data_IF_795516618093
#
_entry.id   IF_795516618093
#
_cell.length_a   1.000
_cell.length_b   1.000
_cell.length_c   1.000
_cell.angle_alpha   90.00
_cell.angle_beta   90.00
_cell.angle_gamma   90.00
#
_symmetry.space_group_name_H-M   'P 1'
#
loop_
_entity.id
_entity.type
_entity.pdbx_description
1 polymer ?
#
# COMPACT_ATOMS: atom_id res chain seq x y z
N UNK A 1 32.23 -2.91 9.98
CA UNK A 1 30.92 -3.24 10.82
C UNK A 1 31.46 -4.65 11.32
N UNK A 2 31.23 -5.42 10.39
CA UNK A 2 32.05 -6.90 10.97
C UNK A 2 33.19 -6.74 11.26
N UNK A 3 33.97 -6.49 10.90
CA UNK A 3 35.22 -6.49 11.72
C UNK A 3 34.90 -5.73 13.07
N UNK A 4 34.15 -5.01 13.43
CA UNK A 4 34.24 -4.61 14.91
C UNK A 4 33.26 -5.79 15.80
N UNK A 5 32.70 -6.46 15.25
CA UNK A 5 31.76 -7.59 15.86
C UNK A 5 32.68 -8.87 15.81
N UNK A 6 33.50 -8.97 14.75
CA UNK A 6 34.41 -10.10 14.83
C UNK A 6 35.77 -9.81 15.76
N UNK A 7 36.07 -8.28 15.84
CA UNK A 7 37.13 -8.35 16.83
C UNK A 7 36.31 -8.25 18.07
N UNK A 8 35.55 -7.83 18.56
CA UNK A 8 34.60 -7.94 19.70
C UNK A 8 34.25 -9.22 20.01
N UNK A 9 33.69 -10.55 19.06
CA UNK A 9 33.67 -11.70 19.41
C UNK A 9 34.99 -12.35 19.68
N UNK A 10 36.14 -11.87 19.57
CA UNK A 10 37.76 -12.44 19.21
C UNK A 10 37.89 -11.84 20.90
N UNK A 11 37.86 -10.82 21.03
CA UNK A 11 38.15 -10.13 22.96
C UNK A 11 37.44 -10.87 23.54
N UNK A 12 36.25 -11.14 23.16
CA UNK A 12 34.88 -12.12 24.40
C UNK A 12 35.02 -13.37 24.60
N UNK A 13 35.68 -13.74 23.32
CA UNK A 13 36.16 -15.47 23.51
C UNK A 13 37.60 -15.37 24.22
N UNK A 14 38.49 -14.48 23.57
CA UNK A 14 39.88 -14.13 24.41
C UNK A 14 39.30 -14.19 26.08
N UNK A 15 38.55 -13.30 26.66
CA UNK A 15 38.03 -13.02 27.89
C UNK A 15 37.99 -14.85 28.39
N UNK A 16 36.69 -14.92 28.12
CA UNK A 16 36.10 -16.66 28.39
C UNK A 16 37.32 -17.69 28.37
N UNK A 17 38.50 -17.60 27.29
CA UNK A 17 39.48 -18.33 27.56
C UNK A 17 40.50 -18.02 28.77
N UNK A 18 40.46 -16.56 28.80
CA UNK A 18 41.50 -16.33 29.97
C UNK A 18 41.11 -16.38 31.22
N UNK A 19 39.55 -16.20 31.65
CA UNK A 19 38.98 -16.12 32.98
C UNK A 19 38.77 -17.81 33.46
N UNK A 20 39.29 -18.25 32.50
CA UNK A 20 39.76 -20.14 32.99
C UNK A 20 40.97 -20.52 33.06
N UNK A 21 41.93 -18.93 33.30
CA UNK A 21 43.31 -19.35 33.87
C UNK A 21 43.68 -19.07 34.84
N UNK A 22 42.76 -18.47 35.79
CA UNK A 22 43.00 -18.39 37.27
C UNK A 22 42.62 -19.24 38.07
N UNK A 23 41.88 -20.08 37.80
CA UNK A 23 42.25 -21.29 39.09
C UNK A 23 42.91 -22.34 38.43
N UNK A 24 43.96 -22.47 39.43
CA UNK A 24 44.74 -23.07 39.82
C UNK A 24 45.42 -24.62 38.51
N UNK A 25 46.96 -24.35 38.73
CA UNK A 25 47.28 -25.60 38.69
C UNK A 25 46.88 -26.75 38.93
N UNK A 26 46.07 -27.88 37.41
CA UNK A 26 46.71 -29.21 37.24
C UNK A 26 45.43 -29.96 36.64
N UNK A 27 45.35 -30.71 36.08
CA UNK A 27 44.54 -32.01 34.90
C UNK A 27 43.13 -31.54 34.53
N UNK A 28 43.14 -30.10 34.16
CA UNK A 28 41.75 -29.89 33.53
C UNK A 28 42.17 -29.20 32.54
N UNK A 29 42.99 -29.67 31.24
CA UNK A 29 43.40 -28.82 29.97
C UNK A 29 42.19 -28.74 29.12
N UNK A 30 41.09 -29.79 29.07
CA UNK A 30 39.99 -29.84 28.58
C UNK A 30 39.06 -29.17 28.39
N UNK A 31 38.67 -28.32 28.80
CA UNK A 31 37.36 -27.80 28.66
C UNK A 31 37.24 -26.03 28.86
N UNK A 32 37.82 -25.27 28.00
CA UNK A 32 37.34 -24.05 28.20
C UNK A 32 35.63 -24.68 27.60
N UNK A 33 34.60 -24.43 28.56
CA UNK A 33 33.64 -25.42 28.12
C UNK A 33 32.62 -24.93 26.77
N UNK A 34 32.64 -25.62 25.69
CA UNK A 34 31.83 -25.85 24.71
C UNK A 34 30.34 -24.53 25.04
N UNK A 35 29.95 -24.48 26.25
CA UNK A 35 28.85 -23.80 26.55
C UNK A 35 28.95 -22.41 26.82
N UNK A 36 30.57 -22.00 27.20
CA UNK A 36 30.81 -20.58 27.30
C UNK A 36 30.99 -19.83 26.25
N UNK A 37 31.80 -20.55 25.23
CA UNK A 37 31.74 -20.00 23.84
C UNK A 37 30.51 -19.89 22.88
N UNK A 38 29.51 -20.78 23.48
CA UNK A 38 28.08 -20.65 23.09
C UNK A 38 27.69 -19.59 22.79
N UNK A 39 27.45 -19.41 24.37
CA UNK A 39 27.05 -18.47 25.08
C UNK A 39 27.38 -17.06 24.45
N UNK A 40 28.78 -16.94 24.31
CA UNK A 40 29.50 -15.83 24.04
C UNK A 40 29.03 -15.47 22.14
N UNK A 41 28.77 -16.80 21.13
CA UNK A 41 28.25 -16.60 20.18
C UNK A 41 26.61 -16.18 20.09
N UNK A 42 25.95 -16.65 21.15
CA UNK A 42 24.60 -16.07 21.79
C UNK A 42 24.32 -14.64 21.20
N UNK A 43 25.00 -14.38 22.39
CA UNK A 43 25.22 -12.95 22.89
C UNK A 43 25.77 -11.91 21.54
N UNK A 44 26.97 -12.30 21.04
CA UNK A 44 26.81 -11.83 19.67
C UNK A 44 26.00 -11.73 18.53
N UNK A 45 25.20 -12.84 18.51
CA UNK A 45 24.04 -13.27 17.84
C UNK A 45 23.07 -12.14 18.05
N UNK A 46 22.46 -12.25 19.04
CA UNK A 46 21.80 -11.23 19.43
C UNK A 46 21.79 -9.67 19.11
N UNK A 47 23.04 -9.21 19.52
CA UNK A 47 23.95 -7.62 18.91
C UNK A 47 23.35 -7.72 17.61
N UNK A 48 23.82 -8.63 17.04
CA UNK A 48 24.14 -8.65 15.43
C UNK A 48 22.44 -8.50 15.27
N UNK A 49 21.50 -9.06 15.80
CA UNK A 49 19.57 -9.34 15.42
C UNK A 49 19.45 -7.61 15.67
N UNK A 50 19.54 -7.31 16.74
CA UNK A 50 19.42 -5.83 17.52
C UNK A 50 20.02 -4.83 16.22
N UNK A 51 20.97 -4.97 16.29
CA UNK A 51 21.36 -3.41 15.27
C UNK A 51 21.27 -3.67 13.80
N UNK A 52 21.27 -4.82 13.19
CA UNK A 52 20.52 -5.30 11.92
C UNK A 52 19.05 -4.94 11.57
N UNK A 53 18.34 -5.19 12.91
CA UNK A 53 16.91 -4.47 13.01
C UNK A 53 16.82 -2.68 13.00
N UNK A 54 17.69 -2.22 14.03
CA UNK A 54 17.90 -0.87 13.70
C UNK A 54 18.32 -0.35 12.65
N UNK A 55 19.26 -0.65 11.75
CA UNK A 55 19.33 -0.01 10.44
C UNK A 55 18.64 0.32 9.44
N UNK A 56 17.98 -1.38 9.50
CA UNK A 56 16.69 -1.62 8.54
C UNK A 56 16.19 -0.36 9.05
N UNK A 57 15.14 -0.45 10.28
CA UNK A 57 13.82 0.72 10.34
C UNK A 57 14.53 2.19 10.37
N UNK A 58 16.00 2.65 10.59
CA UNK A 58 16.01 4.09 10.43
C UNK A 58 16.62 4.31 8.53
N UNK A 59 16.80 2.94 8.03
CA UNK A 59 17.17 3.47 6.75
C UNK A 59 15.39 3.27 6.10
N UNK A 60 14.51 2.77 6.46
CA UNK A 60 13.21 2.78 6.16
C UNK A 60 12.37 4.11 6.27
N UNK A 61 12.33 4.29 7.58
CA UNK A 61 12.02 6.52 8.06
C UNK A 61 12.91 7.34 7.33
N UNK A 62 14.43 7.13 6.95
CA UNK A 62 14.88 8.03 5.83
C UNK A 62 14.12 7.99 4.38
N UNK A 63 13.82 6.96 3.79
CA UNK A 63 13.51 6.48 2.82
C UNK A 63 11.90 7.22 2.53
N UNK A 64 11.16 7.05 3.60
CA UNK A 64 9.72 7.04 3.46
C UNK A 64 9.53 9.08 3.50
N UNK A 65 10.40 9.43 4.46
CA UNK A 65 10.68 11.01 4.68
C UNK A 65 10.98 11.82 3.58
N UNK A 66 11.74 11.11 2.49
CA UNK A 66 12.27 11.58 1.49
C UNK A 66 11.26 11.53 0.17
N UNK A 67 10.16 10.71 0.46
CA UNK A 67 9.49 9.85 -0.69
C UNK A 67 8.26 10.77 -1.46
N UNK A 68 8.46 11.08 -2.72
CA UNK A 68 7.57 11.91 -2.71
C UNK A 68 6.45 11.33 -3.44
N UNK A 69 6.00 10.14 -3.51
CA UNK A 69 5.18 9.42 -3.88
C UNK A 69 4.50 9.73 -5.01
N UNK A 70 5.13 9.61 -6.04
CA UNK A 70 5.30 9.57 -7.60
C UNK A 70 5.57 8.02 -8.55
N UNK A 71 5.30 7.56 -9.32
CA UNK A 71 5.50 6.64 -9.83
C UNK A 71 7.26 6.41 -10.04
N UNK A 72 7.80 5.58 -10.11
CA UNK A 72 9.03 5.10 -10.55
C UNK A 72 9.07 4.40 -11.54
N UNK A 73 10.50 4.38 -12.44
CA UNK A 73 11.02 3.82 -13.08
C UNK A 73 11.25 2.31 -12.70
N UNK A 74 10.75 0.84 -12.85
CA UNK A 74 11.17 -0.46 -12.24
C UNK A 74 12.69 -0.99 -12.54
N UNK A 75 13.70 -0.89 -12.12
CA UNK A 75 14.37 -1.76 -13.05
C UNK A 75 14.68 -3.06 -12.83
N UNK A 76 15.05 -3.46 -13.87
CA UNK A 76 14.85 -4.92 -14.51
C UNK A 76 15.06 -6.48 -13.61
N UNK A 77 16.51 -5.44 -12.69
CA UNK A 77 16.60 -6.27 -11.34
C UNK A 77 15.75 -6.61 -10.55
N UNK A 78 14.81 -5.68 -10.15
CA UNK A 78 13.88 -5.82 -9.38
C UNK A 78 12.67 -6.43 -9.91
N UNK A 79 12.83 -6.59 -11.22
CA UNK A 79 11.40 -7.70 -11.70
C UNK A 79 12.34 -9.04 -11.39
N UNK A 80 13.58 -9.20 -11.90
CA UNK A 80 13.64 -10.31 -12.21
C UNK A 80 13.69 -11.01 -10.48
N UNK A 81 14.01 -10.13 -9.38
CA UNK A 81 14.30 -10.70 -7.83
C UNK A 81 12.77 -10.87 -7.44
N UNK A 82 11.91 -10.82 -8.39
CA UNK A 82 10.78 -11.09 -7.45
C UNK A 82 9.53 -11.93 -8.41
N UNK A 83 10.33 -11.97 -9.76
CA UNK A 83 9.85 -13.08 -10.66
C UNK A 83 10.48 -14.36 -10.25
N UNK A 84 11.89 -14.31 -9.61
CA UNK A 84 12.72 -15.42 -8.78
C UNK A 84 11.74 -15.87 -7.62
N UNK A 85 11.62 -14.90 -6.18
CA UNK A 85 11.15 -14.99 -5.76
C UNK A 85 9.35 -15.70 -5.35
N UNK A 86 8.84 -15.74 -6.16
CA UNK A 86 7.45 -16.29 -6.97
C UNK A 86 7.31 -17.68 -7.61
N UNK A 87 8.79 -17.49 -8.06
CA UNK A 87 9.12 -19.07 -8.75
C UNK A 87 9.63 -19.87 -7.37
N UNK A 88 10.51 -19.44 -6.47
CA UNK A 88 10.98 -20.50 -5.80
C UNK A 88 10.09 -20.84 -4.60
N UNK A 89 9.00 -19.70 -3.62
CA UNK A 89 8.63 -19.23 -2.96
C UNK A 89 9.37 -18.95 -2.09
N UNK A 90 10.39 -18.56 -1.77
CA UNK A 90 11.05 -17.91 -0.91
C UNK A 90 11.51 -16.29 -1.35
N UNK A 91 11.56 -15.45 -0.47
CA UNK A 91 11.98 -13.78 -1.18
C UNK A 91 13.59 -13.60 -0.81
N UNK A 92 14.87 -13.28 -1.82
CA UNK A 92 16.01 -13.67 -2.04
C UNK A 92 16.84 -12.58 -3.01
N UNK A 93 17.13 -12.02 -2.88
CA UNK A 93 18.30 -11.12 -4.14
C UNK A 93 18.76 -11.81 -4.33
N UNK A 94 19.03 -11.90 -5.92
CA UNK A 94 19.58 -13.38 -6.40
C UNK A 94 20.92 -12.57 -7.55
N UNK A 95 21.91 -13.36 -7.57
CA UNK A 95 22.95 -12.85 -8.77
C UNK A 95 22.66 -12.42 -9.98
N UNK A 96 21.61 -12.83 -9.95
CA UNK A 96 20.78 -13.10 -11.69
C UNK A 96 20.32 -11.37 -11.83
N UNK A 97 20.10 -11.01 -10.56
CA UNK A 97 20.10 -9.37 -10.51
C UNK A 97 21.41 -8.46 -10.98
N UNK A 98 22.33 -9.38 -11.03
CA UNK A 98 24.01 -8.12 -11.11
C UNK A 98 24.29 -8.54 -12.69
N UNK A 99 23.52 -9.31 -13.00
CA UNK A 99 23.54 -9.78 -14.78
C UNK A 99 22.50 -9.23 -15.61
N UNK A 100 21.30 -8.40 -15.05
CA UNK A 100 20.46 -7.35 -15.32
C UNK A 100 21.02 -6.33 -16.29
N UNK A 101 20.71 -6.30 -17.90
CA UNK A 101 20.52 -4.90 -18.40
C UNK A 101 20.34 -3.98 -17.51
N UNK A 102 20.25 -2.55 -17.78
CA UNK A 102 20.21 -1.61 -17.31
C UNK A 102 18.77 -0.92 -17.59
N UNK A 103 17.87 -1.81 -18.38
CA UNK A 103 16.59 -1.44 -18.83
C UNK A 103 15.23 -1.25 -17.65
N UNK A 104 14.56 -0.24 -17.91
CA UNK A 104 13.66 0.30 -16.57
C UNK A 104 11.78 0.07 -17.68
N UNK A 105 10.96 -0.42 -16.79
CA UNK A 105 9.79 -0.71 -17.22
C UNK A 105 9.25 0.03 -15.95
N UNK A 106 7.61 0.67 -16.73
CA UNK A 106 6.78 1.74 -15.94
C UNK A 106 6.15 1.22 -14.77
N UNK A 107 6.25 -0.22 -14.65
CA UNK A 107 5.43 -1.13 -13.13
C UNK A 107 6.44 -2.46 -13.19
N UNK A 108 6.13 -2.92 -12.17
CA UNK A 108 6.87 -4.03 -11.39
C UNK A 108 5.32 -5.52 -11.53
N UNK A 109 5.43 -6.51 -12.05
CA UNK A 109 4.99 -7.03 -12.24
C UNK A 109 4.83 -8.71 -11.17
N UNK A 110 3.63 -8.77 -10.97
CA UNK A 110 3.52 -10.69 -10.17
C UNK A 110 1.78 -10.99 -10.68
N UNK A 111 2.10 -12.77 -11.22
CA UNK A 111 1.30 -13.21 -11.49
C UNK A 111 0.55 -12.70 -12.63
N UNK A 112 0.97 -11.50 -13.59
CA UNK A 112 0.54 -10.92 -14.78
C UNK A 112 -0.42 -9.35 -14.08
N UNK A 113 -0.72 -9.07 -12.27
CA UNK A 113 -0.66 -7.86 -12.42
C UNK A 113 0.11 -7.23 -12.04
N UNK A 114 0.00 -5.89 -12.90
CA UNK A 114 0.61 -4.66 -12.88
C UNK A 114 0.63 -3.74 -11.63
N UNK A 115 1.76 -3.52 -10.90
CA UNK A 115 2.20 -2.75 -10.08
C UNK A 115 3.12 -1.54 -9.93
N UNK A 116 2.36 -0.21 -9.80
CA UNK A 116 3.22 0.82 -9.87
C UNK A 116 3.29 1.10 -8.79
N UNK A 117 4.99 1.15 -8.02
CA UNK A 117 5.96 1.27 -7.06
C UNK A 117 6.56 3.22 -7.27
N UNK A 118 6.83 3.22 -5.71
CA UNK A 118 7.90 4.09 -5.34
C UNK A 118 9.00 3.54 -5.03
N UNK A 119 10.32 4.65 -4.33
CA UNK A 119 11.25 4.15 -4.13
C UNK A 119 11.30 3.65 -2.62
N UNK A 120 10.18 3.90 -2.18
CA UNK A 120 10.51 3.27 -0.71
C UNK A 120 9.87 1.96 -0.78
N UNK A 121 9.31 1.57 -1.32
CA UNK A 121 8.61 0.25 -1.15
C UNK A 121 9.08 -0.58 -1.65
N UNK A 122 10.14 -0.41 -3.01
CA UNK A 122 11.01 -1.12 -3.25
C UNK A 122 12.53 -1.48 -2.10
N UNK A 123 12.78 -0.41 -1.85
CA UNK A 123 13.66 -0.53 -0.45
C UNK A 123 13.30 -1.70 0.39
N UNK A 124 11.87 -1.22 1.17
CA UNK A 124 11.26 -2.52 1.91
C UNK A 124 11.17 -3.64 1.20
N UNK A 125 11.15 -4.35 0.01
CA UNK A 125 11.17 -5.40 -0.47
C UNK A 125 12.53 -5.64 -0.30
N UNK A 126 13.41 -4.66 -0.58
CA UNK A 126 14.85 -5.31 -0.28
C UNK A 126 15.80 -5.68 1.30
N UNK A 127 14.74 -4.40 2.19
CA UNK A 127 14.98 -5.13 3.14
C UNK A 127 14.60 -6.68 4.59
N UNK A 128 13.16 -6.68 3.29
CA UNK A 128 12.34 -8.00 3.69
C UNK A 128 13.28 -9.23 3.39
N UNK A 129 13.73 -8.81 1.88
CA UNK A 129 14.67 -10.08 1.21
C UNK A 129 16.25 -10.49 1.93
N UNK A 130 16.37 -9.68 2.58
CA UNK A 130 17.59 -9.21 3.83
C UNK A 130 17.41 -9.73 4.92
N UNK A 131 15.86 -9.81 5.91
CA UNK A 131 15.37 -10.23 6.53
C UNK A 131 15.60 -11.84 6.32
N UNK A 132 14.51 -12.34 5.34
CA UNK A 132 14.77 -13.42 4.70
C UNK A 132 16.46 -14.27 4.81
N UNK A 133 17.50 -13.56 4.44
CA UNK A 133 18.46 -14.09 3.62
C UNK A 133 19.46 -14.19 5.53
N UNK A 134 19.06 -13.68 6.20
CA UNK A 134 19.65 -13.44 7.47
C UNK A 134 18.77 -14.33 8.51
N UNK A 135 17.33 -14.91 7.92
CA UNK A 135 17.28 -16.09 8.92
C UNK A 135 17.86 -17.53 8.54
N UNK A 136 18.29 -17.28 7.12
CA UNK A 136 19.10 -18.63 6.73
C UNK A 136 20.51 -18.65 7.43
N UNK A 137 21.08 -17.84 7.95
CA UNK A 137 22.44 -17.91 8.51
C UNK A 137 22.10 -17.84 10.45
N UNK A 138 20.74 -17.49 10.74
CA UNK A 138 20.64 -17.66 12.24
C UNK A 138 19.03 -18.30 12.33
N UNK A 139 19.01 -19.29 11.99
CA UNK A 139 17.56 -19.72 11.99
C UNK A 139 17.33 -20.09 13.80
N UNK A 140 17.79 -19.86 14.82
CA UNK A 140 17.39 -19.89 16.26
C UNK A 140 16.95 -18.36 16.47
N UNK A 141 17.15 -17.58 15.79
CA UNK A 141 16.71 -16.42 16.05
C UNK A 141 15.44 -16.23 15.18
N UNK A 142 14.74 -17.20 14.85
CA UNK A 142 13.71 -17.08 14.12
C UNK A 142 12.12 -15.92 14.69
N UNK A 143 12.09 -16.44 15.48
CA UNK A 143 10.78 -15.99 16.74
C UNK A 143 11.18 -14.34 16.79
N UNK A 144 12.51 -14.19 17.28
CA UNK A 144 12.61 -12.58 17.53
C UNK A 144 12.68 -12.01 15.80
N UNK A 145 12.86 -12.07 15.11
CA UNK A 145 13.59 -11.40 13.73
C UNK A 145 12.31 -11.48 13.15
N UNK A 146 10.88 -12.81 13.01
CA UNK A 146 9.66 -12.66 12.74
C UNK A 146 8.64 -11.39 13.44
N UNK A 147 9.40 -11.20 15.09
CA UNK A 147 8.69 -10.08 15.69
C UNK A 147 9.22 -8.45 15.18
N UNK A 148 10.47 -8.36 14.86
CA UNK A 148 11.45 -7.88 14.02
C UNK A 148 10.62 -6.95 12.17
N UNK A 149 10.47 -7.80 11.68
CA UNK A 149 9.70 -7.91 10.01
C UNK A 149 8.22 -7.33 10.94
N UNK A 150 7.76 -7.97 11.48
CA UNK A 150 6.25 -7.10 11.55
C UNK A 150 6.35 -5.80 12.25
N UNK A 151 7.49 -5.56 13.43
CA UNK A 151 7.33 -4.02 13.41
C UNK A 151 7.82 -3.20 12.09
N UNK A 152 9.07 -3.40 11.38
CA UNK A 152 9.20 -3.05 9.91
C UNK A 152 7.91 -2.57 9.04
N UNK A 153 6.97 -3.68 9.23
CA UNK A 153 5.43 -3.83 8.21
C UNK A 153 4.66 -2.47 8.91
N UNK A 154 4.31 -2.53 9.89
CA UNK A 154 3.89 -1.59 11.09
C UNK A 154 4.03 0.02 10.84
N UNK A 155 6.17 -0.18 10.59
CA UNK A 155 6.29 1.17 10.43
C UNK A 155 5.75 2.16 9.18
N UNK A 156 6.18 1.08 8.32
CA UNK A 156 5.71 1.30 6.41
C UNK A 156 4.26 1.88 6.70
N UNK A 157 3.32 0.66 7.43
CA UNK A 157 2.41 1.56 7.43
C UNK A 157 1.67 2.64 7.48
N UNK A 158 2.25 2.67 9.13
CA UNK A 158 1.65 3.53 10.04
C UNK A 158 2.28 4.98 9.23
N UNK A 159 3.64 5.16 8.33
CA UNK A 159 4.11 6.06 8.16
C UNK A 159 3.47 6.55 6.60
N UNK A 160 2.85 5.55 5.60
CA UNK A 160 2.14 5.58 4.63
C UNK A 160 1.23 6.72 5.07
N UNK A 161 0.69 6.32 6.21
CA UNK A 161 -0.89 7.34 6.65
C UNK A 161 -0.93 8.64 7.33
N UNK A 162 0.53 8.86 8.13
CA UNK A 162 1.10 10.00 8.55
C UNK A 162 1.41 10.77 7.48
N UNK A 163 1.95 10.07 6.42
CA UNK A 163 2.61 11.12 5.49
C UNK A 163 1.39 11.39 4.14
N UNK A 164 0.31 10.59 4.04
CA UNK A 164 -0.75 11.05 3.12
C UNK A 164 -2.29 11.34 3.95
N UNK A 165 -2.54 10.78 4.81
CA UNK A 165 -3.75 11.17 5.44
C UNK A 165 -3.25 12.56 6.67
N UNK A 166 -2.60 12.30 7.21
CA UNK A 166 -1.90 13.00 8.35
C UNK A 166 -1.19 14.46 7.41
N UNK A 167 -1.54 14.16 6.49
CA UNK A 167 -0.43 15.15 5.74
C UNK A 167 1.09 15.84 5.72
N UNK A 168 1.66 14.55 6.42
CA UNK A 168 2.62 14.94 6.64
C UNK A 168 4.09 15.14 5.14
N UNK A 169 3.78 14.69 4.51
CA UNK A 169 4.43 14.70 3.36
C UNK A 169 4.56 16.16 2.47
N UNK A 170 4.03 16.79 3.23
CA UNK A 170 3.62 18.32 2.70
C UNK A 170 4.35 18.78 3.15
N UNK A 171 5.28 18.55 4.60
CA UNK A 171 5.96 19.39 5.54
C UNK A 171 7.63 18.30 5.33
N UNK A 172 7.32 17.17 5.47
CA UNK A 172 8.91 16.28 4.98
C UNK A 172 9.37 15.92 3.86
N UNK A 173 8.54 16.35 2.82
CA UNK A 173 8.99 15.71 1.27
C UNK A 173 9.16 17.08 0.35
N UNK A 174 8.25 18.11 0.91
CA UNK A 174 8.13 19.69 0.13
C UNK A 174 7.05 18.97 -1.00
N UNK A 175 6.29 18.52 -0.98
CA UNK A 175 4.87 18.11 -1.34
C UNK A 175 4.02 19.60 -1.55
N UNK A 176 3.97 20.13 -2.20
CA UNK A 176 2.83 21.23 -2.32
C UNK A 176 1.35 20.93 -2.13
N UNK A 177 1.22 19.60 -2.50
CA UNK A 177 -0.32 18.69 -2.61
C UNK A 177 -0.45 17.46 -2.43
N UNK A 178 -1.34 17.08 -1.69
CA UNK A 178 -1.65 15.47 -1.80
C UNK A 178 -2.91 15.09 -2.45
N UNK A 179 -1.89 14.58 -3.97
CA UNK A 179 -3.49 14.42 -4.91
C UNK A 179 -3.95 12.84 -5.05
N UNK A 180 -5.11 12.93 -6.02
CA UNK A 180 -5.47 11.75 -5.98
C UNK A 180 -4.49 10.58 -6.43
N UNK A 181 -3.79 10.71 -7.75
CA UNK A 181 -2.24 10.10 -8.19
C UNK A 181 -1.58 9.76 -7.31
N UNK A 182 -0.96 10.25 -6.24
CA UNK A 182 -0.54 10.20 -4.53
C UNK A 182 -1.05 8.61 -4.05
N UNK A 183 -2.25 9.29 -3.53
CA UNK A 183 -2.78 8.61 -3.08
C UNK A 183 -3.38 6.71 -3.64
N UNK A 184 -3.56 6.75 -4.97
CA UNK A 184 -3.49 5.97 -5.66
C UNK A 184 -2.55 4.45 -5.44
N UNK A 185 -1.17 6.02 -5.86
CA UNK A 185 0.02 4.69 -5.87
C UNK A 185 0.66 4.09 -4.16
N UNK A 186 -0.16 5.33 -3.51
CA UNK A 186 0.08 4.45 -1.88
C UNK A 186 -0.60 3.02 -1.73
N UNK A 187 -1.80 3.00 -2.52
CA UNK A 187 -2.66 1.83 -2.26
C UNK A 187 -2.00 0.72 -3.04
N UNK A 188 -1.55 1.05 -4.56
CA UNK A 188 -0.64 -0.29 -5.18
C UNK A 188 0.82 -0.65 -4.13
N UNK A 189 1.42 0.27 -3.69
CA UNK A 189 2.38 0.27 -2.75
C UNK A 189 1.91 -0.78 -1.84
N UNK A 190 0.97 -0.40 -1.06
CA UNK A 190 0.13 -1.03 -0.20
C UNK A 190 -0.09 -2.44 -0.24
N UNK A 191 -0.63 -3.17 -1.68
CA UNK A 191 -1.36 -4.10 -1.83
C UNK A 191 -0.31 -4.93 -2.23
N UNK A 192 1.42 -4.22 -2.82
CA UNK A 192 2.47 -5.31 -3.26
C UNK A 192 3.19 -5.82 -1.99
N UNK A 193 3.14 -5.08 -0.74
CA UNK A 193 3.54 -5.51 0.25
C UNK A 193 2.58 -6.69 1.02
N UNK A 194 1.36 -6.67 0.93
CA UNK A 194 0.39 -7.77 0.84
C UNK A 194 0.64 -8.88 0.39
N UNK A 195 0.86 -8.44 -1.04
CA UNK A 195 1.41 -10.08 -1.71
C UNK A 195 2.30 -10.19 -1.55
N UNK A 196 3.66 -9.78 -0.53
CA UNK A 196 4.80 -10.47 -0.23
C UNK A 196 4.75 -10.73 1.24
N UNK A 197 3.93 -10.25 1.97
CA UNK A 197 3.99 -11.18 2.82
C UNK A 197 3.98 -12.49 3.04
N UNK A 198 3.28 -13.47 2.70
CA UNK A 198 3.05 -14.19 2.51
C UNK A 198 4.36 -15.56 2.29
N UNK A 199 5.01 -14.92 1.33
CA UNK A 199 6.49 -15.34 0.85
C UNK A 199 7.37 -15.33 2.30
N UNK A 200 7.50 -14.08 3.14
CA UNK A 200 8.22 -14.03 4.23
C UNK A 200 8.09 -15.15 5.42
N UNK A 201 6.15 -14.59 5.81
CA UNK A 201 5.65 -15.49 6.71
C UNK A 201 5.96 -16.44 6.73
N UNK A 202 6.26 -17.99 5.31
CA UNK A 202 6.65 -19.02 5.44
C UNK A 202 7.68 -19.38 5.60
N UNK A 203 8.78 -18.80 5.52
CA UNK A 203 10.24 -18.86 5.78
C UNK A 203 10.53 -18.74 7.39
N UNK A 204 9.86 -18.01 7.87
CA UNK A 204 9.62 -18.09 8.89
C UNK A 204 9.09 -18.92 9.63
N UNK A 205 8.04 -19.13 9.71
CA UNK A 205 7.30 -20.20 10.18
C UNK A 205 8.00 -21.75 10.23
N UNK A 206 8.92 -21.71 8.71
CA UNK A 206 10.06 -23.07 9.18
C UNK A 206 11.02 -23.21 10.03
N UNK A 207 11.20 -22.48 10.94
CA UNK A 207 11.77 -22.34 11.74
C UNK A 207 11.30 -21.89 12.91
N UNK A 208 10.25 -21.86 13.53
CA UNK A 208 9.49 -21.86 14.58
C UNK A 208 9.07 -22.69 15.58
N UNK A 209 9.74 -22.59 16.13
CA UNK A 209 8.68 -24.38 17.15
C UNK A 209 6.99 -23.63 17.67
N UNK A 210 6.63 -24.87 17.86
CA UNK A 210 5.10 -24.69 18.58
C UNK A 210 4.68 -23.73 19.32
N UNK A 211 6.22 -23.45 20.31
CA UNK A 211 5.71 -22.35 21.05
C UNK A 211 5.46 -20.96 20.71
N UNK A 212 6.07 -20.68 19.97
CA UNK A 212 5.82 -19.46 19.11
C UNK A 212 5.70 -18.97 17.68
N UNK A 213 5.17 -19.96 17.35
CA UNK A 213 3.90 -20.47 16.21
C UNK A 213 2.63 -19.41 16.51
N UNK A 214 2.37 -19.20 17.37
CA UNK A 214 1.19 -18.12 17.26
C UNK A 214 1.71 -17.02 17.69
N UNK A 215 2.80 -16.56 17.27
CA UNK A 215 3.05 -15.18 16.80
C UNK A 215 3.01 -14.72 15.29
N UNK A 216 2.80 -16.18 14.34
CA UNK A 216 2.59 -15.58 12.96
C UNK A 216 0.79 -15.09 13.14
N UNK A 217 -0.03 -14.84 13.77
CA UNK A 217 -1.00 -13.97 14.01
C UNK A 217 -0.83 -12.31 13.95
N UNK A 218 0.61 -12.50 14.02
CA UNK A 218 0.89 -10.99 14.10
C UNK A 218 1.13 -10.56 12.74
N UNK A 219 2.17 -11.44 11.49
CA UNK A 219 1.64 -11.11 10.24
C UNK A 219 0.19 -10.96 9.37
N UNK A 220 -0.90 -11.83 9.75
CA UNK A 220 -2.40 -12.26 9.58
C UNK A 220 -2.71 -10.62 10.18
N UNK A 221 -2.63 -9.86 11.26
CA UNK A 221 -2.67 -8.82 11.45
C UNK A 221 -2.43 -7.68 10.86
N UNK A 222 -1.60 -7.89 10.64
CA UNK A 222 -0.70 -6.90 9.85
C UNK A 222 -1.43 -6.63 8.53
N UNK A 223 -1.45 -7.67 7.90
CA UNK A 223 -2.18 -7.94 6.56
C UNK A 223 -3.71 -7.29 6.79
N UNK A 224 -4.43 -7.20 7.72
CA UNK A 224 -5.76 -6.89 7.73
C UNK A 224 -5.46 -5.52 8.10
N UNK A 225 -4.66 -5.32 9.33
CA UNK A 225 -4.21 -3.16 9.11
C UNK A 225 -3.98 -2.52 8.02
N UNK A 226 -2.90 -3.56 7.01
CA UNK A 226 -2.70 -2.37 5.66
C UNK A 226 -4.10 -2.20 4.57
N UNK A 227 -4.70 -3.45 4.74
CA UNK A 227 -6.31 -3.36 3.83
C UNK A 227 -6.95 -2.46 4.72
N UNK A 228 -7.22 -2.59 5.46
CA UNK A 228 -7.81 -1.44 6.53
C UNK A 228 -7.57 0.02 5.83
N UNK A 229 -6.36 0.13 5.66
CA UNK A 229 -5.56 1.42 5.44
C UNK A 229 -5.58 1.92 3.83
N UNK A 230 -5.75 0.67 3.29
CA UNK A 230 -5.82 0.74 1.91
C UNK A 230 -7.89 1.49 1.51
N UNK A 231 -8.59 0.93 2.13
CA UNK A 231 -9.76 1.40 2.44
C UNK A 231 -9.79 2.45 2.96
N UNK A 232 -9.42 2.80 3.69
CA UNK A 232 -9.38 4.03 4.31
C UNK A 232 -9.22 5.62 3.66
N UNK A 233 -8.09 5.30 2.43
CA UNK A 233 -7.08 6.06 1.23
C UNK A 233 -8.26 5.80 -0.15
N UNK A 234 -8.90 5.17 0.02
CA UNK A 234 -9.71 4.37 -1.53
C UNK A 234 -11.11 5.66 -0.69
N UNK A 235 -11.21 5.73 0.16
CA UNK A 235 -12.47 6.52 1.02
C UNK A 235 -12.54 8.12 0.58
N UNK A 236 -10.89 8.12 1.03
CA UNK A 236 -10.70 9.50 1.30
C UNK A 236 -10.02 9.82 -0.39
N UNK A 237 -9.75 9.01 -1.47
CA UNK A 237 -9.84 9.69 -2.97
C UNK A 237 -11.49 9.86 -3.21
N UNK A 238 -12.38 9.12 -2.94
CA UNK A 238 -13.68 9.61 -3.30
C UNK A 238 -14.73 10.94 -2.79
N UNK A 239 -14.02 10.69 -1.23
CA UNK A 239 -14.27 11.98 -0.89
C UNK A 239 -13.80 13.21 -1.74
N UNK A 240 -12.71 13.24 -1.65
CA UNK A 240 -11.77 14.56 -2.62
C UNK A 240 -12.39 15.09 -4.00
N UNK A 241 -12.87 13.41 -4.36
CA UNK A 241 -13.61 13.76 -6.29
C UNK A 241 -14.95 14.33 -6.04
N UNK A 242 -15.98 13.30 -4.84
CA UNK A 242 -17.00 14.10 -4.30
C UNK A 242 -17.07 15.80 -4.45
N UNK A 243 -16.27 15.83 -3.74
CA UNK A 243 -16.11 17.49 -2.81
C UNK A 243 -15.60 18.42 -4.13
N UNK A 244 -14.46 18.06 -5.04
CA UNK A 244 -14.77 18.83 -5.76
C UNK A 244 -15.44 18.97 -6.98
N UNK A 245 -16.10 18.16 -6.59
CA UNK A 245 -17.29 17.51 -8.11
C UNK A 245 -18.67 18.53 -7.63
N UNK A 246 -19.11 18.22 -6.70
CA UNK A 246 -20.15 19.24 -5.72
C UNK A 246 -20.06 20.45 -5.25
N UNK A 247 -18.73 20.96 -5.57
CA UNK A 247 -17.94 22.36 -5.16
C UNK A 247 -18.57 22.88 -7.18
N UNK A 248 -18.11 22.34 -7.76
CA UNK A 248 -18.24 22.66 -9.22
C UNK A 248 -19.70 22.89 -9.96
N UNK A 249 -20.70 22.00 -8.91
CA UNK A 249 -21.89 21.90 -9.56
C UNK A 249 -22.88 23.13 -8.59
N UNK A 250 -22.38 23.20 -7.19
CA UNK A 250 -23.11 24.20 -6.62
C UNK A 250 -24.31 25.05 -6.89
N UNK A 251 -23.40 25.93 -7.40
CA UNK A 251 -24.42 26.93 -8.50
C UNK A 251 -25.23 26.81 -9.56
N UNK A 252 -25.67 25.69 -9.59
CA UNK A 252 -25.75 25.46 -11.30
C UNK A 252 -27.43 25.93 -11.24
N UNK A 253 -27.41 26.15 -12.48
CA UNK A 253 -29.40 26.93 -12.13
C UNK A 253 -29.65 26.25 -13.93
N UNK A 254 -30.93 26.38 -14.29
CA UNK A 254 -31.41 25.85 -15.68
C UNK A 254 -30.79 27.55 -16.47
N UNK A 255 -30.51 26.75 -17.73
CA UNK A 255 -30.28 27.85 -18.43
C UNK A 255 -30.04 27.16 -19.78
N UNK A 256 -30.91 28.26 -20.98
CA UNK A 256 -30.87 27.82 -22.15
C UNK A 256 -29.94 27.24 -23.17
N UNK A 257 -28.27 27.90 -22.55
CA UNK A 257 -27.24 27.76 -23.03
C UNK A 257 -26.29 26.33 -22.76
N UNK A 258 -26.37 25.47 -23.14
CA UNK A 258 -26.89 23.64 -23.21
C UNK A 258 -24.64 23.49 -23.66
N UNK A 259 -24.26 22.47 -23.03
CA UNK A 259 -24.15 22.10 -21.86
C UNK A 259 -23.89 23.27 -20.73
N UNK A 260 -24.75 23.48 -19.68
CA UNK A 260 -24.03 24.54 -18.94
C UNK A 260 -22.23 23.84 -18.28
N UNK A 261 -21.57 25.83 -18.02
CA UNK A 261 -20.66 25.40 -17.26
C UNK A 261 -20.36 24.59 -16.08
N UNK A 262 -21.32 24.38 -15.64
CA UNK A 262 -21.51 23.79 -14.60
C UNK A 262 -21.21 22.37 -14.58
N UNK A 263 -21.93 21.39 -15.68
CA UNK A 263 -21.69 20.21 -16.07
C UNK A 263 -20.59 20.01 -16.92
N UNK A 264 -20.02 20.90 -17.46
CA UNK A 264 -18.97 21.02 -18.04
C UNK A 264 -17.52 20.33 -17.14
N UNK A 265 -17.72 21.30 -15.75
CA UNK A 265 -16.76 21.44 -14.74
C UNK A 265 -17.00 20.08 -14.24
N UNK A 266 -18.03 19.54 -14.27
CA UNK A 266 -18.44 17.86 -13.48
C UNK A 266 -17.96 16.64 -14.43
N UNK A 267 -18.07 16.86 -15.56
CA UNK A 267 -17.28 15.77 -16.10
C UNK A 267 -16.01 16.14 -16.77
N UNK A 268 -15.49 17.24 -16.30
CA UNK A 268 -13.72 17.82 -16.16
C UNK A 268 -13.03 16.84 -14.73
N UNK A 269 -13.98 16.89 -14.22
CA UNK A 269 -13.24 16.25 -12.30
C UNK A 269 -13.20 14.77 -12.91
N UNK A 270 -14.38 14.09 -13.55
CA UNK A 270 -14.41 12.51 -14.09
C UNK A 270 -13.35 12.50 -14.85
N UNK A 271 -13.17 13.09 -15.57
CA UNK A 271 -11.95 13.03 -16.72
C UNK A 271 -10.29 13.16 -15.91
N UNK A 272 -10.14 14.16 -14.72
CA UNK A 272 -8.86 14.27 -14.05
C UNK A 272 -8.93 13.12 -13.05
N UNK A 273 -9.92 12.49 -12.20
CA UNK A 273 -9.98 11.38 -11.48
C UNK A 273 -9.57 9.93 -12.67
N UNK A 274 -10.32 9.92 -13.74
CA UNK A 274 -9.67 8.96 -14.74
C UNK A 274 -8.06 9.03 -14.87
N UNK A 275 -7.91 9.80 -15.31
CA UNK A 275 -6.02 9.97 -15.70
C UNK A 275 -5.23 9.75 -14.49
N UNK A 276 -6.37 10.11 -13.42
CA UNK A 276 -5.26 9.73 -12.06
C UNK A 276 -4.92 8.37 -11.60
N UNK A 277 -5.73 7.94 -11.94
CA UNK A 277 -5.84 6.19 -11.93
C UNK A 277 -6.55 5.23 -12.32
N UNK A 278 -6.66 5.46 -13.49
CA UNK A 278 -6.24 4.22 -14.97
C UNK A 278 -4.75 3.84 -14.95
N UNK A 279 -3.62 4.66 -14.79
CA UNK A 279 -2.16 4.48 -14.78
C UNK A 279 -2.20 3.31 -13.96
N UNK A 280 -2.63 3.74 -12.77
CA UNK A 280 -1.94 3.01 -11.32
C UNK A 280 -2.95 1.97 -11.14
N UNK A 281 -3.96 1.94 -10.76
CA UNK A 281 -4.64 0.80 -10.67
C UNK A 281 -5.60 -0.08 -11.70
N UNK A 282 -5.72 -1.07 -11.06
CA UNK A 282 -6.86 -1.68 -11.80
C UNK A 282 -8.23 -1.32 -11.73
N UNK A 283 -8.60 -2.29 -12.77
CA UNK A 283 -10.02 -1.38 -13.37
C UNK A 283 -11.26 -1.81 -12.05
N UNK A 284 -11.40 -2.87 -11.99
CA UNK A 284 -12.00 -3.50 -10.85
C UNK A 284 -12.34 -1.99 -9.49
N UNK A 285 -11.35 -1.73 -9.21
CA UNK A 285 -10.83 -0.32 -7.98
C UNK A 285 -11.62 0.45 -8.19
N UNK A 286 -10.98 0.74 -9.43
CA UNK A 286 -11.66 2.19 -10.54
C UNK A 286 -13.20 2.47 -10.29
N UNK A 287 -14.21 1.25 -10.68
CA UNK A 287 -15.02 0.66 -10.64
C UNK A 287 -15.84 1.48 -9.72
N UNK A 288 -15.85 0.56 -8.61
CA UNK A 288 -16.30 1.08 -6.96
C UNK A 288 -15.71 2.71 -7.08
N UNK A 289 -14.75 3.33 -7.08
CA UNK A 289 -14.79 5.26 -6.96
C UNK A 289 -15.57 5.54 -8.12
N UNK A 290 -16.18 5.23 -9.22
CA UNK A 290 -16.71 5.59 -10.35
C UNK A 290 -17.70 5.77 -9.84
N UNK A 291 -18.87 4.22 -9.57
CA UNK A 291 -19.83 4.26 -9.10
C UNK A 291 -20.21 5.11 -7.67
N UNK A 292 -19.55 5.11 -6.38
CA UNK A 292 -19.73 6.04 -5.38
C UNK A 292 -19.89 7.25 -5.51
N UNK A 293 -19.14 8.53 -6.97
CA UNK A 293 -18.82 9.24 -7.49
C UNK A 293 -19.65 9.82 -8.11
N UNK A 294 -20.29 8.71 -8.98
CA UNK A 294 -21.53 8.55 -9.81
C UNK A 294 -23.06 9.08 -8.62
N UNK A 295 -23.14 7.89 -7.90
CA UNK A 295 -23.96 8.11 -6.73
C UNK A 295 -24.73 9.37 -6.02
N UNK A 296 -23.28 10.05 -5.46
CA UNK A 296 -23.20 11.38 -4.86
C UNK A 296 -24.08 12.44 -6.16
N UNK A 297 -23.17 12.38 -7.01
CA UNK A 297 -23.71 13.34 -8.30
C UNK A 297 -25.19 13.32 -8.60
N UNK A 298 -25.74 11.73 -9.15
CA UNK A 298 -27.24 11.67 -8.65
C UNK A 298 -28.13 12.17 -7.71
N UNK A 299 -26.95 12.10 -6.64
CA UNK A 299 -28.12 12.49 -5.19
C UNK A 299 -28.31 14.34 -5.62
N UNK A 300 -27.03 14.85 -5.74
CA UNK A 300 -27.04 16.40 -5.63
C UNK A 300 -28.00 16.89 -6.63
N UNK A 301 -27.63 16.05 -7.98
CA UNK A 301 -28.52 16.54 -9.13
C UNK A 301 -29.74 16.47 -8.53
N UNK A 302 -30.27 15.50 -7.94
CA UNK A 302 -32.37 15.24 -7.81
C UNK A 302 -32.34 16.62 -6.94
N UNK A 303 -31.72 16.72 -5.84
CA UNK A 303 -31.91 17.65 -5.18
C UNK A 303 -31.83 19.09 -5.76
N UNK A 304 -30.93 19.74 -6.42
CA UNK A 304 -31.33 21.07 -7.04
C UNK A 304 -32.00 20.94 -8.22
N UNK A 305 -32.63 19.83 -8.76
CA UNK A 305 -33.78 19.24 -9.40
C UNK A 305 -35.52 20.38 -8.17
N UNK A 306 -35.37 19.21 -7.44
CA UNK A 306 -36.23 19.47 -6.37
C UNK A 306 -36.63 21.03 -5.67
N UNK A 307 -35.09 21.97 -5.83
CA UNK A 307 -34.68 23.62 -4.94
C UNK A 307 -35.73 23.85 -6.15
N UNK A 308 -35.00 24.03 -7.71
CA UNK A 308 -36.04 24.48 -8.27
C UNK A 308 -36.81 24.08 -9.07
N UNK A 309 -37.81 23.69 -8.12
CA UNK A 309 -39.11 23.04 -8.70
C UNK A 309 -39.38 22.21 -9.95
N UNK A 310 -38.62 22.27 -10.77
CA UNK A 310 -38.43 21.09 -12.09
C UNK A 310 -39.80 20.24 -12.10
N UNK A 311 -40.44 20.35 -12.62
CA UNK A 311 -41.45 19.70 -13.05
C UNK A 311 -41.82 19.11 -14.29
N UNK A 312 -42.42 17.86 -14.55
CA UNK A 312 -43.21 18.09 -16.33
C UNK A 312 -44.05 19.12 -16.59
N UNK A 313 -44.60 19.42 -15.80
CA UNK A 313 -45.73 20.62 -16.11
C UNK A 313 -44.99 22.38 -16.38
N UNK A 314 -43.48 22.11 -16.48
CA UNK A 314 -42.57 22.97 -16.69
C UNK A 314 -42.31 22.46 -18.18
N UNK A 315 -42.53 21.91 -19.10
CA UNK A 315 -41.67 21.30 -20.13
C UNK A 315 -40.65 22.09 -20.90
N UNK A 316 -40.35 23.01 -20.64
CA UNK A 316 -39.09 24.21 -21.18
C UNK A 316 -38.03 23.48 -19.98
N UNK A 317 -38.45 24.07 -18.92
CA UNK A 317 -36.66 23.46 -18.13
C UNK A 317 -36.92 22.50 -17.61
N UNK A 318 -38.04 21.76 -17.80
CA UNK A 318 -37.74 20.04 -18.22
C UNK A 318 -36.88 19.58 -19.15
N UNK A 319 -37.30 20.06 -19.81
CA UNK A 319 -36.43 19.45 -21.04
C UNK A 319 -35.01 20.00 -21.07
N UNK A 320 -34.55 21.37 -20.56
CA UNK A 320 -33.44 21.95 -20.40
C UNK A 320 -32.73 21.09 -19.49
N UNK A 321 -33.17 20.70 -18.45
CA UNK A 321 -32.64 19.80 -17.54
C UNK A 321 -32.37 18.63 -18.10
N UNK A 322 -33.35 18.10 -18.65
CA UNK A 322 -32.83 16.49 -19.36
C UNK A 322 -31.48 16.43 -20.49
N UNK A 323 -31.37 17.63 -20.84
CA UNK A 323 -30.38 17.52 -21.62
C UNK A 323 -28.76 17.65 -21.07
N UNK A 324 -29.49 18.55 -20.04
CA UNK A 324 -27.90 18.52 -19.15
C UNK A 324 -27.81 16.98 -18.29
N UNK A 325 -28.78 16.41 -18.18
CA UNK A 325 -28.20 14.91 -17.13
C UNK A 325 -28.09 14.22 -18.32
N UNK A 326 -28.38 13.90 -19.68
CA UNK A 326 -28.15 13.39 -21.00
C UNK A 326 -26.67 13.87 -21.18
N UNK A 327 -26.05 14.72 -20.92
CA UNK A 327 -24.95 15.11 -21.64
C UNK A 327 -23.83 14.76 -20.06
N UNK A 328 -23.96 14.51 -18.82
CA UNK A 328 -23.37 13.82 -17.71
C UNK A 328 -23.46 12.28 -17.90
N UNK A 329 -24.75 11.51 -18.32
CA UNK A 329 -24.67 10.76 -18.53
C UNK A 329 -23.71 10.05 -19.73
N UNK A 330 -23.98 10.51 -20.62
CA UNK A 330 -22.86 10.09 -21.87
C UNK A 330 -21.78 10.13 -21.27
N UNK A 331 -20.97 11.30 -20.86
CA UNK A 331 -20.09 11.52 -20.34
C UNK A 331 -19.38 10.65 -18.98
N UNK A 332 -19.99 10.33 -18.09
CA UNK A 332 -19.82 8.80 -17.74
C UNK A 332 -19.42 7.84 -17.95
N UNK A 333 -20.45 7.54 -18.90
CA UNK A 333 -20.44 5.89 -19.40
C UNK A 333 -19.47 6.07 -20.73
N UNK A 334 -18.88 6.91 -20.95
CA UNK A 334 -17.71 7.02 -22.09
C UNK A 334 -16.48 6.24 -21.29
N UNK A 335 -16.12 6.01 -20.21
CA UNK A 335 -15.30 5.18 -19.36
C UNK A 335 -15.25 3.73 -19.25
N UNK A 336 -14.24 2.65 -19.17
CA UNK A 336 -14.74 1.25 -19.61
C UNK A 336 -15.01 0.66 -18.15
N UNK A 337 -15.14 1.49 -17.19
CA UNK A 337 -15.20 0.82 -16.05
C UNK A 337 -16.75 1.83 -15.44
N UNK A 338 -17.41 1.70 -16.15
CA UNK A 338 -18.82 2.40 -16.46
C UNK A 338 -20.30 1.55 -16.67
N UNK A 339 -19.43 0.72 -16.88
CA UNK A 339 -20.59 -0.80 -17.76
C UNK A 339 -21.51 -1.17 -16.26
N UNK A 340 -21.47 -0.99 -15.55
CA UNK A 340 -22.56 -1.34 -14.39
C UNK A 340 -23.67 0.26 -13.84
N UNK A 341 -23.40 1.23 -14.68
CA UNK A 341 -23.94 2.30 -14.50
C UNK A 341 -25.14 2.59 -15.27
N UNK A 342 -26.58 2.49 -15.01
CA UNK A 342 -28.07 2.22 -15.34
C UNK A 342 -27.65 3.43 -16.40
N UNK A 343 -28.31 3.11 -17.43
CA UNK A 343 -29.14 4.67 -18.22
C UNK A 343 -29.81 5.08 -17.19
N UNK A 344 -30.01 6.21 -17.28
CA UNK A 344 -31.47 7.51 -16.29
C UNK A 344 -32.03 8.64 -16.91
N UNK A 345 -33.14 9.03 -16.87
CA UNK A 345 -33.69 10.07 -16.91
C UNK A 345 -33.85 11.17 -15.76
N UNK A 346 -34.37 11.91 -16.04
CA UNK A 346 -34.74 12.75 -14.57
C UNK A 346 -36.23 12.42 -14.33
N UNK A 347 -37.03 11.74 -15.01
CA UNK A 347 -38.12 11.09 -14.46
C UNK A 347 -37.93 10.34 -14.11
N UNK A 348 -36.48 9.45 -13.81
CA UNK A 348 -36.74 8.45 -13.16
C UNK A 348 -35.91 8.42 -11.74
N UNK A 349 -35.12 9.82 -11.89
CA UNK A 349 -34.32 10.48 -10.32
C UNK A 349 -35.92 11.09 -9.99
N UNK A 350 -36.15 12.09 -10.29
CA UNK A 350 -37.37 12.52 -9.33
C UNK A 350 -38.65 11.58 -8.88
N UNK A 351 -39.12 10.47 -9.76
CA UNK A 351 -40.08 9.67 -9.58
C UNK A 351 -39.96 8.36 -8.36
N UNK A 352 -38.40 8.41 -8.51
CA UNK A 352 -37.93 7.54 -7.45
C UNK A 352 -38.57 5.90 -7.18
N UNK A 353 -38.09 5.05 -8.26
CA UNK A 353 -38.38 3.63 -8.00
C UNK A 353 -36.89 3.41 -6.72
N UNK A 354 -37.29 3.40 -5.99
CA UNK A 354 -36.56 2.89 -4.48
C UNK A 354 -35.63 1.13 -4.50
N UNK A 355 -34.39 1.73 -5.34
CA UNK A 355 -33.76 0.90 -5.84
C UNK A 355 -32.56 0.89 -4.67
N UNK A 356 -32.75 0.30 -3.31
CA UNK A 356 -32.01 0.17 -2.48
C UNK A 356 -32.53 -0.07 -0.97
N UNK A 357 -34.12 -0.47 -0.67
CA UNK A 357 -34.22 -0.53 0.31
C UNK A 357 -35.40 -2.43 0.29
N UNK A 358 -35.11 -3.09 -0.42
CA UNK A 358 -36.52 -4.40 -0.50
C UNK A 358 -35.74 -5.73 -0.67
N UNK A 359 -34.64 -6.31 -0.66
CA UNK A 359 -34.34 -7.61 -0.65
C UNK A 359 -33.83 -8.01 1.20
N UNK A 360 -34.51 -7.76 1.75
CA UNK A 360 -34.51 -8.21 3.27
C UNK A 360 -35.94 -8.56 3.76
N UNK A 361 -37.13 -8.96 3.11
CA UNK A 361 -37.99 -9.69 3.76
C UNK A 361 -38.98 -10.29 2.63
N UNK A 362 -38.60 -11.69 2.52
CA UNK A 362 -40.06 -12.70 2.01
C UNK A 362 -39.38 -13.75 1.31
N UNK A 363 -38.27 -14.62 2.21
CA UNK A 363 -38.77 -15.98 2.02
C UNK A 363 -37.61 -16.68 2.97
#
# INVERSE_FOLDING_TARGET
MLRKLILKFGDDCVNVISAGNDELKNETKEKVSSWSLTQCLQLQTSRFITFFHEQRRNKLDTLMMSEKWIPIKVPRSYQIFIDVSFRTGRLRLTEEMLSSDDTEDSFLFIEEEKYAVNGAVLGLLTMLAEYCTTLDMFPNTAAEMAMNVVQILKIFNSKTCQLLLGAGALTVAGLKTISVKNLALAIRCLQLIIKIIPLVEGEFEEHLTDINRNQLRHFAQTTKDLNDHIHEICTKITSVVEFNMLTSFQNWKIKPKLPSQEIQNVSRQLNKLHNAVTEIMPNEMVEVIFKHVHESFINSFKQMLLKHEVSSEDPLNFGLAEQEFEFYMLSIKAFPYSNEIPSMTISSLLNGLDIMGKEISGN
#
